data_IF_497638974196
#
_entry.id   IF_497638974196
#
_cell.length_a   1.000
_cell.length_b   1.000
_cell.length_c   1.000
_cell.angle_alpha   90.00
_cell.angle_beta   90.00
_cell.angle_gamma   90.00
#
_symmetry.space_group_name_H-M   'P 1'
#
loop_
_entity.id
_entity.type
_entity.pdbx_description
1 polymer ?
#
# COMPACT_ATOMS: atom_id res chain seq x y z
N UNK A 1 -58.65 58.97 -15.69
CA UNK A 1 -57.16 58.88 -16.33
C UNK A 1 -56.35 58.37 -14.80
N UNK A 2 -55.65 57.54 -14.62
CA UNK A 2 -54.92 56.79 -14.48
C UNK A 2 -54.72 55.18 -13.99
N UNK A 3 -53.85 54.62 -14.74
CA UNK A 3 -54.31 53.16 -15.18
C UNK A 3 -53.51 52.80 -13.86
N UNK A 4 -53.75 51.01 -13.25
CA UNK A 4 -53.06 50.63 -11.99
C UNK A 4 -52.69 49.69 -13.14
N UNK A 5 -51.31 49.17 -12.69
CA UNK A 5 -50.23 47.72 -12.81
C UNK A 5 -50.43 46.92 -12.32
N UNK A 6 -50.95 45.99 -13.25
CA UNK A 6 -50.92 44.03 -12.31
C UNK A 6 -49.27 44.20 -12.11
N UNK A 7 -49.85 43.50 -10.77
CA UNK A 7 -48.34 42.28 -10.18
C UNK A 7 -48.59 40.90 -10.64
N UNK A 8 -47.78 40.54 -11.69
CA UNK A 8 -47.28 39.11 -12.28
C UNK A 8 -46.31 38.46 -11.26
N UNK A 9 -46.41 37.48 -10.67
CA UNK A 9 -45.51 36.10 -9.55
C UNK A 9 -44.69 35.54 -10.86
N UNK A 10 -43.54 35.27 -10.32
CA UNK A 10 -42.35 34.23 -10.79
C UNK A 10 -41.70 33.69 -9.36
N UNK A 11 -42.36 32.44 -9.53
CA UNK A 11 -41.93 31.58 -8.70
C UNK A 11 -40.47 30.82 -8.62
N UNK A 12 -39.52 31.06 -8.33
CA UNK A 12 -38.44 30.20 -8.75
C UNK A 12 -38.24 28.86 -8.15
N UNK A 13 -38.34 27.67 -8.58
CA UNK A 13 -38.39 26.26 -8.49
C UNK A 13 -36.93 25.82 -8.02
N UNK A 14 -35.86 25.96 -6.90
CA UNK A 14 -34.66 25.34 -7.01
C UNK A 14 -35.39 23.81 -7.37
N UNK A 15 -34.02 23.57 -8.04
CA UNK A 15 -34.37 21.65 -8.36
C UNK A 15 -33.19 21.36 -7.75
N UNK A 16 -33.09 20.06 -6.64
CA UNK A 16 -32.16 19.81 -6.44
C UNK A 16 -31.39 19.09 -6.96
N UNK A 17 -30.08 18.95 -7.74
CA UNK A 17 -29.26 18.20 -8.41
C UNK A 17 -28.44 17.04 -7.24
N UNK A 18 -29.10 16.11 -7.51
CA UNK A 18 -28.66 14.76 -7.02
C UNK A 18 -28.06 14.37 -8.22
N UNK A 19 -26.62 14.36 -7.54
CA UNK A 19 -25.20 13.77 -7.97
C UNK A 19 -25.14 12.51 -7.53
N UNK A 20 -25.97 11.43 -8.35
CA UNK A 20 -25.81 9.96 -8.18
C UNK A 20 -24.40 9.66 -8.54
N UNK A 21 -23.38 9.43 -7.84
CA UNK A 21 -22.08 8.82 -7.31
C UNK A 21 -22.17 7.34 -8.13
N UNK A 22 -21.71 7.40 -9.48
CA UNK A 22 -21.40 5.53 -10.26
C UNK A 22 -20.56 4.84 -9.23
N UNK A 23 -20.61 4.32 -8.49
CA UNK A 23 -20.14 2.96 -7.79
C UNK A 23 -19.25 2.37 -8.84
N UNK A 24 -18.04 2.38 -9.18
CA UNK A 24 -17.25 1.57 -10.04
C UNK A 24 -17.52 0.42 -9.18
N UNK A 25 -18.02 -1.09 -10.03
CA UNK A 25 -18.52 -1.91 -9.73
C UNK A 25 -16.87 -2.90 -10.00
N UNK A 26 -16.04 -2.92 -9.16
CA UNK A 26 -15.30 -3.50 -8.89
C UNK A 26 -14.64 -5.14 -9.05
N UNK A 27 -14.37 -5.37 -10.19
CA UNK A 27 -14.75 -6.45 -11.16
C UNK A 27 -13.47 -7.46 -10.26
N UNK A 28 -13.80 -8.87 -9.89
CA UNK A 28 -13.17 -9.79 -9.88
C UNK A 28 -12.21 -10.33 -10.64
N UNK A 29 -10.98 -10.86 -9.98
CA UNK A 29 -10.39 -11.25 -11.08
C UNK A 29 -10.58 -11.70 -11.98
N UNK A 30 -10.25 -11.82 -13.13
CA UNK A 30 -10.85 -12.69 -14.45
C UNK A 30 -10.41 -13.76 -14.90
N UNK A 31 -11.33 -14.63 -14.63
CA UNK A 31 -10.69 -16.39 -14.91
C UNK A 31 -10.30 -16.21 -16.40
N UNK A 32 -9.34 -17.01 -16.90
CA UNK A 32 -9.10 -17.53 -17.63
C UNK A 32 -8.46 -19.73 -17.70
N UNK A 33 -9.50 -19.72 -18.05
CA UNK A 33 -9.81 -21.63 -18.07
C UNK A 33 -8.43 -22.01 -18.91
N UNK A 34 -7.59 -22.86 -18.43
CA UNK A 34 -6.66 -23.62 -19.35
C UNK A 34 -7.24 -24.32 -20.62
N UNK A 35 -8.15 -24.83 -19.93
CA UNK A 35 -8.97 -25.56 -20.92
C UNK A 35 -9.63 -24.69 -22.72
N UNK A 36 -9.67 -23.18 -22.48
CA UNK A 36 -10.89 -22.43 -23.03
C UNK A 36 -9.88 -22.01 -24.24
N UNK A 37 -10.07 -21.64 -25.55
CA UNK A 37 -9.40 -20.40 -26.41
C UNK A 37 -9.85 -19.37 -25.67
N UNK A 38 -8.83 -18.10 -25.13
CA UNK A 38 -7.36 -18.11 -26.46
C UNK A 38 -6.36 -19.12 -25.05
N UNK A 39 -6.45 -20.12 -24.61
CA UNK A 39 -5.60 -20.91 -23.83
C UNK A 39 -5.12 -21.87 -24.94
N UNK A 40 -4.14 -22.44 -24.62
CA UNK A 40 -3.10 -23.03 -25.46
C UNK A 40 -2.44 -24.46 -24.54
N UNK A 41 -3.07 -25.25 -24.42
CA UNK A 41 -1.95 -26.42 -23.90
C UNK A 41 -1.37 -27.25 -24.50
N UNK A 42 -0.08 -27.86 -24.47
CA UNK A 42 0.94 -28.21 -25.90
C UNK A 42 0.84 -29.70 -25.21
N UNK A 43 -0.19 -30.39 -24.15
CA UNK A 43 -0.40 -31.68 -24.03
C UNK A 43 -1.84 -31.57 -24.29
N UNK A 44 -2.85 -32.74 -23.11
CA UNK A 44 -4.47 -33.16 -23.37
C UNK A 44 -4.84 -31.84 -22.15
N UNK A 45 -6.10 -31.76 -22.90
CA UNK A 45 -7.21 -31.49 -21.75
C UNK A 45 -7.98 -32.74 -20.88
N UNK A 46 -8.00 -32.64 -19.88
CA UNK A 46 -8.37 -34.09 -19.43
C UNK A 46 -9.42 -33.55 -18.49
N UNK A 47 -10.11 -34.65 -17.28
CA UNK A 47 -11.12 -34.20 -16.71
C UNK A 47 -11.33 -35.23 -15.62
N UNK A 48 -10.88 -36.16 -15.83
CA UNK A 48 -9.93 -37.18 -14.86
C UNK A 48 -9.77 -37.06 -13.24
N UNK A 49 -9.87 -36.12 -12.73
CA UNK A 49 -9.08 -35.66 -11.48
C UNK A 49 -10.40 -34.67 -10.83
N UNK A 50 -11.28 -34.89 -9.41
CA UNK A 50 -11.96 -33.95 -9.38
C UNK A 50 -11.39 -32.78 -8.79
N UNK A 51 -12.10 -31.67 -8.59
CA UNK A 51 -11.67 -30.31 -7.98
C UNK A 51 -11.21 -29.26 -8.89
N UNK A 52 -11.68 -29.54 -10.11
CA UNK A 52 -10.73 -28.12 -11.26
C UNK A 52 -12.18 -27.47 -11.42
N UNK A 53 -12.33 -26.58 -11.96
CA UNK A 53 -13.31 -25.80 -12.64
C UNK A 53 -13.53 -25.55 -13.87
N UNK A 54 -14.18 -25.19 -14.87
CA UNK A 54 -14.49 -25.40 -16.21
C UNK A 54 -15.37 -26.66 -16.50
N UNK A 55 -14.34 -27.15 -17.69
CA UNK A 55 -14.40 -28.09 -18.17
C UNK A 55 -13.26 -28.99 -18.25
N UNK A 56 -12.23 -29.02 -17.51
CA UNK A 56 -11.40 -29.74 -17.78
C UNK A 56 -9.98 -28.96 -17.02
N UNK A 57 -8.72 -29.38 -17.46
CA UNK A 57 -7.83 -29.19 -17.43
C UNK A 57 -6.66 -29.28 -17.92
N UNK A 58 -5.39 -28.51 -18.47
CA UNK A 58 -4.72 -28.67 -19.09
C UNK A 58 -3.27 -29.22 -18.52
N UNK A 59 -3.09 -30.86 -19.18
CA UNK A 59 -2.55 -32.06 -18.04
C UNK A 59 -1.07 -31.27 -19.58
N UNK A 60 -0.26 -30.85 -18.96
CA UNK A 60 0.97 -30.69 -20.31
C UNK A 60 1.85 -31.72 -20.02
N UNK A 61 2.44 -31.66 -21.71
CA UNK A 61 3.21 -33.10 -21.85
C UNK A 61 4.74 -32.90 -20.75
N UNK A 62 4.87 -34.29 -20.43
CA UNK A 62 6.16 -34.80 -19.72
C UNK A 62 7.20 -34.37 -20.39
N UNK A 63 7.99 -32.94 -20.73
CA UNK A 63 8.68 -32.81 -21.87
C UNK A 63 9.22 -31.42 -21.46
N UNK A 64 10.17 -31.07 -21.54
CA UNK A 64 10.47 -29.57 -21.62
C UNK A 64 9.92 -28.97 -21.91
N UNK A 65 9.74 -29.53 -24.03
CA UNK A 65 8.86 -28.99 -24.94
C UNK A 65 7.60 -28.55 -24.91
N UNK A 66 6.99 -28.94 -23.18
CA UNK A 66 5.56 -29.03 -22.81
C UNK A 66 5.70 -27.60 -22.89
N UNK A 67 4.21 -26.79 -22.74
CA UNK A 67 3.39 -25.84 -21.98
C UNK A 67 2.00 -25.38 -21.83
N UNK A 68 1.88 -24.38 -20.85
CA UNK A 68 0.47 -23.51 -20.61
C UNK A 68 0.56 -22.55 -21.41
N UNK A 69 -0.01 -21.92 -22.00
CA UNK A 69 0.02 -20.36 -22.49
C UNK A 69 -1.34 -19.88 -22.91
N UNK A 70 -1.78 -18.56 -22.06
CA UNK A 70 -2.97 -18.16 -22.00
C UNK A 70 -2.90 -16.41 -22.04
N UNK A 71 -3.59 -16.01 -23.08
CA UNK A 71 -4.00 -14.74 -23.81
C UNK A 71 -4.78 -13.56 -22.79
N UNK A 72 -4.66 -13.16 -21.87
CA UNK A 72 -5.07 -12.02 -20.36
C UNK A 72 -5.22 -10.89 -21.56
N UNK A 73 -6.10 -9.95 -20.70
CA UNK A 73 -6.44 -8.56 -21.87
C UNK A 73 -5.88 -7.93 -20.37
N UNK A 74 -5.37 -7.00 -20.46
CA UNK A 74 -4.88 -5.65 -19.45
C UNK A 74 -5.27 -4.36 -19.39
N UNK A 75 -6.50 -3.88 -19.01
CA UNK A 75 -7.15 -2.66 -19.33
C UNK A 75 -5.93 -1.38 -19.17
N UNK A 76 -4.67 -1.40 -18.32
CA UNK A 76 -3.80 -0.64 -17.92
C UNK A 76 -2.26 -1.48 -18.44
N UNK A 77 -1.21 -0.45 -18.80
CA UNK A 77 0.35 -1.33 -18.75
C UNK A 77 0.84 -1.00 -17.03
N UNK A 78 1.29 -2.02 -16.76
CA UNK A 78 1.65 -2.20 -15.21
C UNK A 78 1.85 -3.55 -14.80
N UNK A 79 1.54 -3.94 -13.46
CA UNK A 79 1.92 -4.94 -12.85
C UNK A 79 0.83 -5.65 -12.67
N UNK A 80 0.81 -7.32 -12.93
CA UNK A 80 -0.61 -7.48 -12.89
C UNK A 80 -0.12 -8.91 -12.24
N UNK A 81 -1.27 -9.50 -11.08
CA UNK A 81 -1.24 -10.35 -10.56
C UNK A 81 -1.92 -11.21 -11.21
N UNK A 82 -0.95 -12.66 -10.76
CA UNK A 82 -1.33 -14.47 -11.54
C UNK A 82 -1.34 -15.45 -10.61
N UNK A 83 -3.06 -15.60 -10.39
CA UNK A 83 -3.43 -16.28 -9.36
C UNK A 83 -3.16 -18.20 -10.18
N UNK A 84 -2.29 -18.15 -10.38
CA UNK A 84 -2.09 -20.32 -11.41
C UNK A 84 -2.35 -21.50 -10.36
N UNK A 85 -4.00 -21.65 -10.47
CA UNK A 85 -4.24 -22.71 -9.68
C UNK A 85 -3.44 -24.12 -10.73
N UNK A 86 -3.28 -25.17 -9.90
CA UNK A 86 -2.75 -26.31 -10.22
C UNK A 86 -2.59 -27.59 -9.36
N UNK A 87 -2.28 -28.91 -9.67
CA UNK A 87 -2.32 -29.78 -8.89
C UNK A 87 -0.72 -30.56 -9.67
N UNK A 88 0.31 -30.87 -8.57
CA UNK A 88 1.04 -32.02 -8.73
C UNK A 88 1.00 -33.06 -7.35
N UNK A 89 0.22 -34.40 -8.05
CA UNK A 89 -0.05 -35.29 -7.23
C UNK A 89 1.22 -36.03 -6.64
N UNK A 90 2.71 -35.63 -7.76
CA UNK A 90 3.98 -36.48 -6.99
C UNK A 90 4.59 -35.36 -5.80
N UNK A 91 5.86 -35.93 -5.14
CA UNK A 91 6.25 -35.21 -4.42
C UNK A 91 7.86 -34.97 -4.93
N UNK A 92 7.70 -34.89 -5.93
CA UNK A 92 8.68 -33.58 -6.71
C UNK A 92 8.39 -33.07 -7.96
N UNK A 93 9.33 -31.63 -7.32
CA UNK A 93 8.67 -30.18 -7.90
C UNK A 93 8.76 -30.36 -9.13
N UNK A 94 7.71 -29.49 -9.86
CA UNK A 94 7.86 -29.24 -11.18
C UNK A 94 8.11 -28.08 -11.80
N UNK A 95 9.44 -27.70 -12.06
CA UNK A 95 9.99 -26.35 -11.93
C UNK A 95 9.82 -25.73 -13.40
N UNK A 96 9.73 -24.21 -13.54
CA UNK A 96 8.69 -23.89 -15.27
C UNK A 96 9.69 -22.70 -14.59
N UNK A 97 9.55 -21.87 -16.22
CA UNK A 97 10.02 -20.44 -16.40
C UNK A 97 8.73 -19.64 -16.78
N UNK A 98 8.34 -18.80 -16.14
CA UNK A 98 7.07 -18.05 -16.67
C UNK A 98 7.31 -16.92 -17.74
N UNK A 99 6.99 -16.85 -18.72
CA UNK A 99 7.59 -16.33 -20.32
C UNK A 99 6.28 -14.85 -20.08
N UNK A 100 6.51 -13.68 -20.29
CA UNK A 100 5.09 -12.89 -20.63
C UNK A 100 5.67 -12.35 -21.92
N UNK A 101 4.67 -12.36 -22.69
CA UNK A 101 4.92 -11.53 -24.10
C UNK A 101 6.24 -11.93 -24.30
N UNK A 102 6.71 -13.47 -24.31
CA UNK A 102 7.80 -14.24 -25.40
C UNK A 102 8.79 -13.87 -24.21
N UNK A 103 9.00 -12.88 -23.72
CA UNK A 103 10.38 -12.63 -22.78
C UNK A 103 10.37 -13.76 -21.32
N UNK A 104 10.94 -14.09 -21.42
CA UNK A 104 11.20 -15.39 -19.39
C UNK A 104 11.04 -13.74 -18.30
N UNK A 105 10.55 -13.91 -17.13
CA UNK A 105 10.35 -12.89 -16.21
C UNK A 105 10.53 -13.24 -15.02
N UNK A 106 10.61 -14.96 -14.59
CA UNK A 106 10.58 -15.65 -13.58
C UNK A 106 10.85 -16.95 -13.42
N UNK A 107 11.62 -17.63 -12.83
CA UNK A 107 11.73 -18.88 -12.60
C UNK A 107 10.53 -19.36 -11.37
N UNK A 108 10.14 -20.43 -11.78
CA UNK A 108 8.44 -20.87 -10.79
C UNK A 108 9.34 -22.35 -10.31
N UNK A 109 8.94 -23.04 -9.04
CA UNK A 109 8.70 -24.06 -8.75
C UNK A 109 7.71 -24.73 -8.22
N UNK A 110 6.79 -25.66 -8.93
CA UNK A 110 5.27 -26.41 -8.61
C UNK A 110 5.85 -27.72 -7.28
N UNK A 111 5.15 -27.27 -6.42
CA UNK A 111 5.50 -28.04 -5.08
C UNK A 111 4.41 -29.24 -5.54
N UNK A 112 4.87 -30.46 -4.67
CA UNK A 112 3.76 -31.35 -4.34
C UNK A 112 2.45 -31.05 -3.72
N UNK A 113 1.09 -31.42 -4.29
CA UNK A 113 0.17 -30.67 -3.73
C UNK A 113 -0.51 -32.15 -3.03
N UNK A 114 0.46 -33.19 -2.81
CA UNK A 114 -0.23 -34.42 -2.38
C UNK A 114 -1.45 -35.29 -3.09
N UNK A 115 -1.86 -35.09 -3.74
CA UNK A 115 -2.96 -35.88 -4.13
C UNK A 115 -3.16 -35.30 -6.31
N UNK A 116 -3.16 -35.73 -7.30
CA UNK A 116 -3.79 -34.79 -8.31
C UNK A 116 -4.87 -34.40 -7.95
N UNK A 117 -6.22 -34.46 -7.61
CA UNK A 117 -7.30 -34.02 -7.11
C UNK A 117 -7.66 -32.63 -5.89
N UNK A 118 -6.13 -32.41 -5.57
CA UNK A 118 -5.84 -31.54 -4.67
C UNK A 118 -5.16 -30.12 -4.96
N UNK A 119 -5.70 -29.48 -5.15
CA UNK A 119 -5.43 -28.15 -5.98
C UNK A 119 -4.80 -27.27 -5.10
N UNK A 120 -3.79 -26.49 -5.52
CA UNK A 120 -3.44 -25.69 -4.98
C UNK A 120 -3.31 -24.00 -5.90
N UNK A 121 -3.11 -23.29 -5.23
CA UNK A 121 -3.23 -21.97 -6.32
C UNK A 121 -1.67 -21.04 -5.65
N UNK A 122 -0.48 -20.47 -7.00
CA UNK A 122 0.69 -20.06 -6.19
C UNK A 122 0.31 -18.23 -7.12
N UNK A 123 0.20 -17.89 -5.97
CA UNK A 123 0.22 -16.28 -6.61
C UNK A 123 1.46 -15.46 -6.91
N UNK A 124 1.17 -15.22 -8.30
CA UNK A 124 2.59 -14.23 -8.90
C UNK A 124 2.29 -12.83 -9.72
N UNK A 125 3.45 -12.46 -9.75
CA UNK A 125 3.10 -10.43 -10.29
C UNK A 125 3.95 -10.73 -11.41
N UNK A 126 3.82 -10.14 -12.87
CA UNK A 126 4.11 -10.04 -13.94
C UNK A 126 4.26 -8.38 -14.49
N UNK A 127 5.23 -8.37 -15.52
CA UNK A 127 4.69 -7.16 -16.22
C UNK A 127 3.57 -7.25 -17.30
N UNK A 128 2.96 -6.46 -17.49
CA UNK A 128 1.96 -6.59 -18.93
C UNK A 128 1.91 -5.26 -19.52
N UNK A 129 1.55 -4.68 -20.98
CA UNK A 129 1.78 -4.19 -21.26
C UNK A 129 -0.16 -3.59 -21.55
N UNK A 130 -0.50 -2.45 -22.01
CA UNK A 130 -1.89 -2.26 -22.16
C UNK A 130 -2.42 -3.28 -23.22
N UNK A 131 -3.83 -3.88 -23.48
CA UNK A 131 -4.62 -4.86 -23.79
C UNK A 131 -3.94 -6.15 -23.56
N UNK A 132 -3.92 -6.98 -25.03
CA UNK A 132 -3.50 -8.63 -25.33
C UNK A 132 -1.72 -8.43 -24.36
N UNK A 133 -2.03 -9.81 -24.01
CA UNK A 133 -0.65 -9.66 -23.09
C UNK A 133 -0.18 -12.08 -23.26
N UNK A 134 0.40 -12.43 -23.59
CA UNK A 134 0.96 -14.34 -23.40
C UNK A 134 1.98 -13.71 -22.04
N UNK A 135 0.45 -15.19 -21.37
CA UNK A 135 1.18 -15.62 -20.21
C UNK A 135 1.09 -17.04 -20.22
N UNK A 136 3.12 -17.47 -20.43
CA UNK A 136 3.14 -18.66 -20.91
C UNK A 136 4.06 -19.36 -19.89
N UNK A 137 3.61 -20.59 -19.15
CA UNK A 137 4.39 -21.51 -18.82
C UNK A 137 5.24 -22.34 -19.19
N UNK A 138 6.65 -22.86 -19.28
CA UNK A 138 7.67 -23.66 -19.56
C UNK A 138 8.19 -24.32 -18.68
N UNK A 139 7.64 -25.75 -18.73
CA UNK A 139 8.58 -26.67 -17.60
C UNK A 139 10.32 -26.32 -18.01
N UNK A 140 11.32 -26.70 -17.18
CA UNK A 140 12.56 -26.67 -17.25
C UNK A 140 13.22 -27.87 -17.04
N UNK A 141 12.15 -29.11 -16.35
CA UNK A 141 12.86 -30.13 -16.96
C UNK A 141 12.27 -31.50 -17.73
N UNK A 142 12.55 -32.53 -17.99
CA UNK A 142 11.54 -33.18 -18.68
C UNK A 142 10.37 -33.91 -17.99
N UNK A 143 10.23 -33.84 -16.43
CA UNK A 143 8.96 -34.18 -15.81
C UNK A 143 8.09 -33.23 -16.68
N UNK A 144 7.42 -32.13 -17.10
CA UNK A 144 7.23 -31.11 -17.53
C UNK A 144 5.97 -30.29 -16.34
N UNK A 145 5.24 -29.74 -17.04
CA UNK A 145 4.22 -28.96 -16.09
C UNK A 145 3.60 -29.65 -14.98
N UNK A 146 3.15 -29.27 -14.12
CA UNK A 146 1.70 -30.10 -13.28
C UNK A 146 0.77 -29.85 -13.97
N UNK A 147 -0.97 -29.97 -13.40
CA UNK A 147 -1.92 -29.96 -14.45
C UNK A 147 -2.42 -28.86 -13.41
N UNK A 148 -2.55 -27.65 -14.75
CA UNK A 148 -2.93 -26.43 -14.45
C UNK A 148 -4.47 -26.18 -15.08
N UNK A 149 -5.21 -25.73 -14.06
CA UNK A 149 -6.59 -25.15 -14.18
C UNK A 149 -6.65 -24.03 -14.55
N UNK A 150 -6.39 -23.12 -14.11
CA UNK A 150 -6.75 -21.94 -14.09
C UNK A 150 -5.94 -20.99 -14.52
N UNK A 151 -5.72 -19.73 -14.61
CA UNK A 151 -4.97 -18.78 -14.36
C UNK A 151 -6.29 -17.30 -13.93
N UNK A 152 -6.38 -16.80 -12.60
CA UNK A 152 -7.07 -15.61 -12.09
C UNK A 152 -5.98 -14.66 -12.63
N UNK A 153 -6.44 -14.03 -13.40
CA UNK A 153 -5.76 -12.10 -13.53
C UNK A 153 -6.36 -10.93 -12.95
N UNK A 154 -5.35 -10.05 -12.29
CA UNK A 154 -6.12 -9.02 -11.94
C UNK A 154 -4.70 -7.89 -12.22
N UNK A 155 -5.27 -7.10 -13.32
CA UNK A 155 -4.40 -5.96 -13.28
C UNK A 155 -5.06 -5.03 -12.26
N UNK A 156 -3.51 -4.94 -11.42
CA UNK A 156 -4.01 -3.82 -10.21
C UNK A 156 -4.69 -4.77 -9.35
N UNK A 157 -3.64 -5.79 -8.79
CA UNK A 157 -3.95 -6.69 -7.66
C UNK A 157 -3.10 -8.05 -6.73
N UNK A 158 -2.10 -7.24 -6.17
CA UNK A 158 -1.61 -8.70 -5.82
C UNK A 158 0.14 -8.80 -5.99
N UNK A 159 0.83 -7.90 -4.72
CA UNK A 159 2.16 -7.75 -4.76
C UNK A 159 2.45 -6.67 -4.98
N UNK A 160 2.16 -5.63 -4.72
CA UNK A 160 3.09 -4.06 -4.51
C UNK A 160 2.51 -3.16 -6.14
N UNK A 161 2.46 -1.87 -5.67
CA UNK A 161 2.40 -0.33 -6.66
C UNK A 161 3.66 -0.62 -7.59
N UNK A 162 3.35 -0.61 -8.97
CA UNK A 162 4.08 0.40 -9.63
C UNK A 162 5.70 0.58 -9.49
N UNK A 163 6.21 -0.55 -9.39
CA UNK A 163 7.98 -0.59 -8.97
C UNK A 163 8.37 -1.74 -7.48
N UNK A 164 7.46 -2.20 -6.60
CA UNK A 164 7.65 -2.69 -5.40
C UNK A 164 7.58 -2.37 -4.25
N UNK A 165 8.22 -2.55 -3.08
CA UNK A 165 8.67 -1.41 -1.57
C UNK A 165 10.28 -1.38 -2.10
N UNK A 166 10.04 0.58 -2.08
CA UNK A 166 11.11 1.19 -2.14
C UNK A 166 11.71 1.55 -0.54
N UNK A 167 13.17 2.11 -0.21
CA UNK A 167 12.89 2.47 1.20
C UNK A 167 13.48 1.35 2.13
N UNK A 168 13.46 1.93 3.22
CA UNK A 168 14.24 1.40 4.57
C UNK A 168 13.33 -0.22 5.15
N UNK A 169 11.79 -0.27 4.63
CA UNK A 169 11.19 -1.62 4.54
C UNK A 169 12.16 -2.71 4.03
N UNK A 170 12.80 -2.62 3.20
CA UNK A 170 13.54 -3.52 2.07
C UNK A 170 14.57 -3.75 2.45
N UNK A 171 15.36 -3.19 3.62
CA UNK A 171 16.91 -3.35 4.72
C UNK A 171 16.83 -4.79 5.29
N UNK A 172 17.61 -5.19 6.19
CA UNK A 172 17.83 -5.48 6.97
C UNK A 172 16.75 -7.13 6.80
N UNK A 173 16.79 -7.48 5.66
CA UNK A 173 15.79 -8.65 5.33
C UNK A 173 14.28 -8.50 4.62
N UNK A 174 13.88 -7.49 5.17
CA UNK A 174 13.16 -6.97 4.29
C UNK A 174 11.67 -7.00 4.75
N UNK A 175 10.61 -6.24 3.96
CA UNK A 175 9.00 -7.02 4.57
C UNK A 175 8.26 -7.64 3.07
N UNK A 176 7.80 -8.76 3.95
CA UNK A 176 6.73 -9.81 3.25
C UNK A 176 5.65 -9.69 3.85
N UNK A 177 5.20 -9.28 4.76
CA UNK A 177 3.90 -9.30 5.47
C UNK A 177 3.74 -10.71 5.61
N UNK A 178 2.26 -11.13 5.54
CA UNK A 178 1.69 -12.29 5.79
C UNK A 178 2.37 -13.65 4.37
N UNK A 179 2.80 -13.34 3.21
CA UNK A 179 3.40 -13.88 2.77
C UNK A 179 3.42 -15.50 3.10
N UNK A 180 3.01 -16.65 2.48
CA UNK A 180 3.15 -17.74 2.41
C UNK A 180 2.28 -18.27 3.46
N UNK A 181 1.96 -17.49 4.11
CA UNK A 181 0.54 -17.65 5.16
C UNK A 181 -0.75 -18.45 4.33
N UNK A 182 -2.02 -18.07 5.65
CA UNK A 182 -3.19 -18.42 5.16
C UNK A 182 -3.72 -17.08 4.42
N UNK A 183 -4.49 -17.26 3.26
CA UNK A 183 -5.45 -15.69 2.90
C UNK A 183 -6.65 -16.23 3.67
N UNK A 184 -7.19 -15.21 4.23
CA UNK A 184 -8.70 -15.32 4.88
C UNK A 184 -9.28 -14.01 4.82
N UNK A 185 -10.77 -13.66 4.02
CA UNK A 185 -11.42 -12.88 3.92
C UNK A 185 -12.31 -12.33 4.70
N UNK A 186 -12.20 -11.39 5.67
CA UNK A 186 -13.12 -10.92 6.99
C UNK A 186 -13.73 -9.60 6.66
N UNK A 187 -15.27 -10.16 6.76
CA UNK A 187 -16.15 -8.94 6.71
C UNK A 187 -16.74 -8.62 7.95
N UNK A 188 -16.42 -8.48 9.16
CA UNK A 188 -16.40 -8.21 10.55
C UNK A 188 -15.18 -7.45 11.52
N UNK A 189 -15.90 -6.54 12.51
CA UNK A 189 -14.18 -6.59 13.04
C UNK A 189 -13.86 -7.52 14.19
N UNK A 190 -15.16 -8.45 14.28
CA UNK A 190 -14.79 -9.38 15.35
C UNK A 190 -14.00 -10.14 15.01
N UNK A 191 -14.09 -11.08 13.68
CA UNK A 191 -13.13 -11.57 12.81
C UNK A 191 -11.85 -10.89 12.25
N UNK A 192 -11.91 -9.91 12.18
CA UNK A 192 -10.77 -8.85 11.62
C UNK A 192 -9.68 -8.75 12.73
N UNK A 193 -10.45 -8.70 14.36
CA UNK A 193 -9.36 -8.83 15.29
C UNK A 193 -8.92 -10.23 15.42
N UNK A 194 -9.45 -11.04 15.15
CA UNK A 194 -9.76 -12.11 15.64
C UNK A 194 -8.10 -13.08 14.78
N UNK A 195 -8.20 -12.57 13.30
CA UNK A 195 -7.18 -13.15 12.26
C UNK A 195 -6.06 -12.11 12.53
N UNK A 196 -5.92 -10.65 13.00
CA UNK A 196 -4.90 -9.98 13.20
C UNK A 196 -4.34 -10.51 14.57
N UNK A 197 -5.02 -10.66 15.35
CA UNK A 197 -3.79 -11.39 16.69
C UNK A 197 -3.48 -13.02 16.29
N UNK A 198 -3.99 -13.48 15.43
CA UNK A 198 -3.48 -14.61 15.26
C UNK A 198 -2.44 -14.72 15.06
N UNK A 199 -1.49 -16.32 15.32
CA UNK A 199 -0.23 -16.68 15.22
C UNK A 199 -0.03 -16.84 14.17
N UNK A 200 0.93 -16.86 13.35
CA UNK A 200 1.61 -17.72 12.05
C UNK A 200 1.28 -16.29 11.36
N UNK A 201 1.66 -16.46 9.65
CA UNK A 201 2.02 -15.69 8.83
C UNK A 201 0.28 -15.62 8.12
N UNK A 202 -0.19 -14.78 8.02
CA UNK A 202 -1.84 -14.45 7.19
C UNK A 202 -1.80 -13.35 6.24
N UNK A 203 -2.36 -13.50 5.27
CA UNK A 203 -2.97 -12.31 4.41
C UNK A 203 -4.47 -11.83 4.59
N UNK A 204 -4.67 -10.95 5.34
CA UNK A 204 -6.21 -11.12 5.66
C UNK A 204 -6.75 -9.79 4.88
N UNK A 205 -7.91 -10.21 4.03
CA UNK A 205 -8.33 -9.65 2.63
C UNK A 205 -9.85 -8.75 4.04
N UNK A 206 -9.74 -7.94 4.16
CA UNK A 206 -11.04 -6.86 4.80
C UNK A 206 -11.59 -6.19 3.40
N UNK A 207 -13.10 -7.29 3.55
CA UNK A 207 -14.13 -6.67 2.95
C UNK A 207 -15.00 -5.93 3.53
N UNK A 208 -15.31 -4.71 3.12
CA UNK A 208 -16.01 -3.40 3.26
C UNK A 208 -15.84 -2.86 4.44
N UNK A 209 -16.31 -1.44 4.90
CA UNK A 209 -15.95 -0.77 6.32
C UNK A 209 -16.46 -1.41 7.43
N UNK A 210 -15.22 -1.87 8.68
CA UNK A 210 -15.59 -2.40 9.70
C UNK A 210 -15.79 -1.21 10.79
N UNK A 211 -16.46 -1.20 11.11
CA UNK A 211 -16.44 -0.55 12.60
C UNK A 211 -16.75 -1.39 13.57
N UNK A 212 -15.53 -0.63 14.46
CA UNK A 212 -14.92 -1.14 15.57
C UNK A 212 -14.60 0.15 17.08
N UNK A 213 -13.89 -0.37 17.89
CA UNK A 213 -13.60 0.81 18.96
C UNK A 213 -12.43 -0.09 19.69
N UNK A 214 -11.76 0.97 20.20
CA UNK A 214 -10.74 0.51 21.13
C UNK A 214 -9.24 0.16 20.06
N UNK A 215 -8.41 -0.95 20.52
CA UNK A 215 -6.96 -1.24 20.03
C UNK A 215 -7.27 -2.28 19.31
N UNK A 216 -6.61 -3.01 18.26
CA UNK A 216 -6.30 -4.37 17.43
C UNK A 216 -4.93 -4.75 17.83
N UNK A 217 -4.43 -5.42 18.46
CA UNK A 217 -2.85 -5.25 18.18
C UNK A 217 -2.90 -6.76 17.10
N UNK A 218 -1.66 -5.63 16.45
CA UNK A 218 -1.32 -7.10 15.39
C UNK A 218 -0.39 -7.85 15.72
N UNK A 219 -0.46 -9.19 15.19
CA UNK A 219 1.00 -10.14 15.66
C UNK A 219 1.65 -10.15 14.30
N UNK A 220 2.80 -10.29 14.37
CA UNK A 220 3.96 -10.59 13.35
C UNK A 220 3.56 -11.64 12.14
N UNK A 221 4.10 -10.60 11.10
CA UNK A 221 3.73 -11.63 9.76
C UNK A 221 2.46 -11.40 9.18
N UNK A 222 2.15 -10.41 9.16
CA UNK A 222 0.59 -10.22 8.27
C UNK A 222 0.46 -8.92 7.35
N UNK A 223 0.01 -9.24 6.77
CA UNK A 223 -0.51 -8.28 5.43
C UNK A 223 -2.60 -8.12 5.51
N UNK A 224 -2.61 -6.65 6.24
CA UNK A 224 -4.12 -6.52 6.08
C UNK A 224 -4.05 -5.50 4.87
N UNK A 225 -5.06 -5.84 4.16
CA UNK A 225 -5.50 -5.26 2.74
C UNK A 225 -6.62 -5.43 2.48
N UNK A 226 -7.06 -4.10 2.47
CA UNK A 226 -8.34 -3.71 2.09
C UNK A 226 -8.59 -3.97 0.60
N UNK A 227 -9.70 -5.04 0.52
CA UNK A 227 -10.33 -5.37 -0.87
C UNK A 227 -11.37 -4.46 -1.51
N UNK A 228 -10.57 -3.52 -2.38
CA UNK A 228 -11.36 -2.58 -3.09
C UNK A 228 -11.35 -1.43 -2.34
N UNK A 229 -11.77 0.00 -3.18
CA UNK A 229 -11.78 1.48 -2.54
C UNK A 229 -12.39 1.76 -1.39
N UNK A 230 -13.31 1.32 -1.11
CA UNK A 230 -13.93 1.16 0.29
C UNK A 230 -13.93 -0.03 1.48
N UNK A 231 -12.94 -0.34 1.19
CA UNK A 231 -12.67 -1.55 2.70
C UNK A 231 -11.85 -0.27 3.74
N UNK A 232 -11.72 -0.71 4.88
CA UNK A 232 -11.38 -0.38 5.85
C UNK A 232 -11.86 -0.69 7.62
N UNK A 233 -11.48 0.24 8.28
CA UNK A 233 -11.44 0.54 9.31
C UNK A 233 -11.70 1.56 10.12
N UNK A 234 -12.55 1.88 10.80
CA UNK A 234 -13.43 3.26 11.15
C UNK A 234 -13.24 2.84 13.37
N UNK A 235 -13.12 3.94 13.94
CA UNK A 235 -12.63 4.50 15.13
C UNK A 235 -12.01 3.51 16.16
N UNK A 236 -10.90 2.36 15.66
CA UNK A 236 -9.92 1.52 16.24
C UNK A 236 -8.64 1.43 15.51
N UNK A 237 -7.81 1.79 16.41
CA UNK A 237 -6.55 1.99 16.27
C UNK A 237 -6.03 0.56 16.13
N UNK A 238 -4.96 0.36 15.39
CA UNK A 238 -4.25 -0.85 14.82
C UNK A 238 -3.16 -0.60 15.23
N UNK A 239 -2.69 -1.43 16.19
CA UNK A 239 -1.05 -1.68 17.11
C UNK A 239 -0.05 -2.59 16.12
N UNK A 240 1.52 -1.82 16.27
CA UNK A 240 2.04 -2.63 15.99
C UNK A 240 3.54 -2.33 16.78
N UNK A 241 3.30 -3.74 18.32
CA UNK A 241 4.32 -3.41 19.28
C UNK A 241 5.55 -4.37 19.39
N UNK A 242 6.69 -4.15 20.40
CA UNK A 242 7.15 -5.22 20.59
C UNK A 242 7.74 -6.07 19.67
N UNK A 243 7.58 -6.38 18.68
CA UNK A 243 8.47 -7.43 17.58
C UNK A 243 9.08 -6.63 16.60
N UNK A 244 10.86 -7.62 16.72
CA UNK A 244 11.74 -7.17 16.08
C UNK A 244 12.13 -8.32 15.02
N UNK A 245 12.15 -8.75 14.09
CA UNK A 245 10.81 -8.50 12.93
C UNK A 245 9.43 -8.39 13.57
N UNK A 246 8.71 -7.15 13.37
CA UNK A 246 7.29 -7.61 13.17
C UNK A 246 6.87 -8.11 12.05
N UNK A 247 7.16 -7.47 10.90
CA UNK A 247 6.87 -8.12 9.08
C UNK A 247 5.69 -7.67 9.08
N UNK A 248 5.01 -6.51 9.04
CA UNK A 248 3.72 -6.37 8.90
C UNK A 248 3.37 -5.58 7.87
N UNK A 249 2.39 -5.80 6.96
CA UNK A 249 2.12 -4.92 5.54
C UNK A 249 0.42 -4.19 6.13
N UNK A 250 -0.07 -3.07 6.22
CA UNK A 250 -1.26 -2.48 6.02
C UNK A 250 -1.42 -1.76 4.87
N UNK A 251 -2.14 -2.27 3.73
CA UNK A 251 -2.29 -2.02 2.79
C UNK A 251 -3.86 -1.51 2.27
N UNK A 252 -4.32 -0.68 1.11
CA UNK A 252 -5.14 -0.36 0.70
C UNK A 252 -6.54 -0.30 1.76
N UNK A 253 -6.30 0.38 3.00
CA UNK A 253 -7.28 0.38 3.84
C UNK A 253 -7.79 1.89 4.01
N UNK A 254 -9.23 2.27 4.10
CA UNK A 254 -9.65 3.35 4.91
C UNK A 254 -9.42 3.21 6.16
N UNK A 255 -8.42 3.98 6.82
CA UNK A 255 -8.86 4.21 8.53
C UNK A 255 -8.73 5.65 8.92
N UNK A 256 -9.77 5.44 10.02
CA UNK A 256 -11.11 6.70 10.44
C UNK A 256 -11.23 6.78 11.97
N UNK A 257 -11.25 7.96 12.21
CA UNK A 257 -12.14 8.24 13.34
C UNK A 257 -12.36 7.54 14.73
N UNK A 258 -10.65 7.47 14.75
CA UNK A 258 -9.93 6.96 15.99
C UNK A 258 -10.07 8.01 17.14
N UNK A 259 -10.65 7.66 18.35
CA UNK A 259 -10.41 8.71 19.35
C UNK A 259 -9.56 8.40 20.42
N UNK A 260 -9.26 8.92 20.68
CA UNK A 260 -8.40 9.35 21.96
C UNK A 260 -6.74 8.27 21.71
N UNK A 261 -6.50 7.56 20.58
CA UNK A 261 -5.72 7.12 20.48
C UNK A 261 -5.11 7.43 19.28
N UNK A 262 -3.88 6.80 18.56
CA UNK A 262 -3.44 6.69 17.17
C UNK A 262 -4.54 6.21 16.46
N UNK A 263 -4.12 6.06 15.31
CA UNK A 263 -4.47 5.32 14.18
C UNK A 263 -4.01 4.45 13.72
N UNK A 264 -3.20 4.76 13.61
CA UNK A 264 -1.81 3.11 13.45
C UNK A 264 -0.30 3.62 14.59
N UNK A 265 -0.28 3.01 15.56
CA UNK A 265 0.72 3.08 16.25
C UNK A 265 2.26 2.21 15.85
N UNK A 266 3.22 2.28 15.88
CA UNK A 266 4.02 1.13 15.58
C UNK A 266 5.60 1.45 16.74
N UNK A 267 5.72 0.89 17.66
CA UNK A 267 5.73 0.91 18.47
C UNK A 267 6.97 0.09 19.31
N UNK A 268 8.26 0.22 18.92
CA UNK A 268 9.65 -0.67 19.40
C UNK A 268 9.16 -2.17 18.20
N UNK A 269 8.84 -2.07 17.06
CA UNK A 269 8.71 -2.77 15.79
C UNK A 269 9.68 -2.62 14.91
N UNK A 270 9.84 -3.73 14.33
CA UNK A 270 10.26 -3.06 12.92
C UNK A 270 9.97 -4.25 11.19
N UNK A 271 10.52 -3.58 10.31
CA UNK A 271 9.69 -4.15 9.11
C UNK A 271 8.16 -3.98 9.04
N UNK A 272 8.40 -3.05 8.63
CA UNK A 272 6.51 -2.44 8.44
C UNK A 272 6.48 -1.58 7.37
N UNK A 273 5.17 -1.66 6.81
CA UNK A 273 5.30 -1.30 5.33
C UNK A 273 3.61 -0.95 5.38
N UNK A 274 3.34 0.46 5.64
CA UNK A 274 2.27 1.25 5.30
C UNK A 274 2.42 1.82 3.74
N UNK A 275 1.10 1.16 2.53
CA UNK A 275 0.87 1.55 1.77
C UNK A 275 -0.45 1.71 1.05
N UNK A 276 -1.29 2.75 0.05
CA UNK A 276 -2.24 2.68 -0.29
C UNK A 276 -3.32 2.57 0.38
N UNK A 277 -2.80 3.51 1.44
CA UNK A 277 -4.15 3.83 2.66
C UNK A 277 -4.61 4.87 2.74
N UNK A 278 -6.09 5.55 2.71
CA UNK A 278 -7.29 6.72 2.77
C UNK A 278 -6.65 6.55 4.14
N UNK A 279 -6.12 7.18 5.30
CA UNK A 279 -6.03 8.16 6.56
C UNK A 279 -6.76 9.09 6.67
N UNK A 280 -7.93 9.53 7.83
CA UNK A 280 -8.53 10.95 8.02
C UNK A 280 -9.03 10.72 9.45
N UNK A 281 -9.25 11.71 10.13
CA UNK A 281 -10.20 12.09 10.73
C UNK A 281 -11.15 13.63 10.37
N UNK A 282 -11.02 14.16 11.35
CA UNK A 282 -11.79 16.28 10.63
C UNK A 282 -11.16 17.03 11.31
N UNK A 283 -11.08 17.74 11.07
CA UNK A 283 -10.65 19.13 11.31
C UNK A 283 -11.30 20.45 12.29
N UNK A 284 -12.63 19.80 12.07
CA UNK A 284 -13.32 20.23 13.22
C UNK A 284 -13.36 20.29 14.23
N UNK A 285 -13.11 20.15 14.60
CA UNK A 285 -12.94 19.78 16.11
C UNK A 285 -11.25 20.17 17.01
N UNK A 286 -11.34 20.33 17.88
CA UNK A 286 -9.86 20.92 18.79
C UNK A 286 -8.64 19.87 17.78
N UNK A 287 -7.07 20.20 17.99
CA UNK A 287 -6.55 19.78 17.61
C UNK A 287 -6.08 17.99 18.32
N UNK A 288 -6.64 18.07 19.96
CA UNK A 288 -6.32 17.32 20.89
C UNK A 288 -7.59 16.09 20.86
N UNK A 289 -8.66 16.43 19.92
CA UNK A 289 -10.32 15.71 20.19
C UNK A 289 -9.62 14.26 19.48
N UNK A 290 -8.45 14.07 18.21
CA UNK A 290 -8.14 13.09 17.84
C UNK A 290 -6.65 12.88 18.18
N UNK A 291 -5.82 11.85 18.33
CA UNK A 291 -4.33 11.90 18.57
C UNK A 291 -3.45 12.00 17.24
N UNK A 292 -2.79 11.07 17.13
CA UNK A 292 -1.50 11.29 15.80
C UNK A 292 -2.76 10.34 14.83
N UNK A 293 -1.76 10.41 13.69
CA UNK A 293 -2.40 9.65 12.38
C UNK A 293 -1.83 8.21 12.56
N UNK A 294 -0.36 8.37 12.32
CA UNK A 294 0.70 7.59 12.25
C UNK A 294 1.79 7.82 12.90
N UNK A 295 1.99 7.06 14.20
CA UNK A 295 2.97 7.07 15.05
C UNK A 295 4.19 6.20 15.15
N UNK A 296 5.32 6.36 15.10
CA UNK A 296 6.70 5.87 14.88
C UNK A 296 7.30 6.09 16.08
N UNK A 297 7.23 5.03 17.42
CA UNK A 297 8.28 5.33 17.96
C UNK A 297 8.38 4.23 19.07
N UNK A 298 9.25 4.56 20.24
CA UNK A 298 10.29 3.25 21.09
C UNK A 298 11.64 2.45 20.32
N UNK A 299 12.44 3.19 19.32
CA UNK A 299 12.81 2.86 18.60
C UNK A 299 12.90 2.06 17.64
N UNK A 300 11.07 1.77 17.34
CA UNK A 300 10.48 1.48 16.00
C UNK A 300 11.66 1.36 15.00
N UNK A 301 11.77 0.56 13.75
CA UNK A 301 13.10 0.67 12.85
C UNK A 301 12.17 -0.13 11.44
N UNK A 302 13.39 0.15 10.08
CA UNK A 302 13.10 -0.15 9.04
C UNK A 302 11.47 -0.17 8.45
N UNK A 303 11.20 1.23 8.18
CA UNK A 303 9.85 1.21 7.82
C UNK A 303 9.94 2.14 6.55
N UNK A 304 8.57 1.78 5.89
CA UNK A 304 8.53 2.27 4.53
C UNK A 304 6.83 3.01 4.23
N UNK A 305 6.29 3.79 4.16
CA UNK A 305 5.30 4.73 4.35
C UNK A 305 5.30 5.16 2.62
N UNK A 306 4.24 4.92 2.36
CA UNK A 306 4.20 4.89 0.94
C UNK A 306 3.01 4.89 0.32
N UNK A 307 2.56 6.50 -1.11
CA UNK A 307 1.29 6.11 -1.61
C UNK A 307 0.01 6.54 -1.13
N UNK A 308 -0.33 6.76 0.32
CA UNK A 308 -0.74 6.82 1.18
C UNK A 308 -1.30 8.44 0.83
N UNK A 309 -2.69 8.28 1.20
CA UNK A 309 -3.18 9.91 1.85
C UNK A 309 -3.73 10.02 2.81
N UNK A 310 -3.19 10.99 3.66
CA UNK A 310 -3.28 11.37 4.95
C UNK A 310 -3.91 12.83 4.64
N UNK A 311 -5.49 12.45 5.14
CA UNK A 311 -5.79 14.19 4.94
C UNK A 311 -6.96 14.58 6.22
N UNK A 312 -7.31 15.63 6.08
CA UNK A 312 -8.24 16.14 7.12
C UNK A 312 -7.54 16.20 8.74
N UNK A 313 -6.51 16.47 9.41
CA UNK A 313 -6.30 16.10 10.45
C UNK A 313 -4.93 16.90 10.84
N UNK A 314 -5.32 16.97 12.59
CA UNK A 314 -4.23 18.05 12.85
C UNK A 314 -2.61 17.46 13.11
N UNK A 315 -2.60 16.28 13.86
CA UNK A 315 -1.59 15.35 13.84
C UNK A 315 -0.80 14.17 13.79
N UNK A 316 -0.43 14.78 12.71
CA UNK A 316 -0.35 13.81 11.07
C UNK A 316 0.64 12.63 11.48
N UNK A 317 1.86 12.21 11.73
CA UNK A 317 2.27 11.50 12.16
C UNK A 317 4.38 11.76 12.33
N UNK A 318 4.18 11.15 13.50
CA UNK A 318 5.38 11.45 14.80
C UNK A 318 6.16 10.17 14.35
N UNK A 319 7.72 10.50 14.52
CA UNK A 319 8.76 9.84 14.60
C UNK A 319 9.50 10.09 15.62
N UNK A 320 9.57 9.33 16.93
CA UNK A 320 10.44 9.50 18.22
C UNK A 320 9.70 10.27 18.82
N UNK A 321 8.42 9.80 20.03
CA UNK A 321 7.83 10.38 20.54
C UNK A 321 7.79 11.97 21.78
N UNK A 322 9.04 11.56 22.46
CA UNK A 322 10.40 12.74 23.26
C UNK A 322 11.49 12.59 23.03
N UNK A 323 11.90 14.23 23.13
CA UNK A 323 12.98 14.63 23.63
C UNK A 323 13.70 14.06 24.91
N UNK A 324 13.40 13.53 25.62
CA UNK A 324 13.60 12.65 26.59
C UNK A 324 14.56 11.10 26.25
N UNK A 325 14.19 10.81 25.25
CA UNK A 325 14.39 9.61 24.79
C UNK A 325 15.15 8.72 23.88
N UNK A 326 16.10 9.79 24.09
CA UNK A 326 17.45 9.76 23.34
C UNK A 326 17.84 8.35 23.27
N UNK A 327 18.10 7.84 24.39
CA UNK A 327 18.86 6.29 24.81
C UNK A 327 18.36 5.09 23.92
N UNK A 328 17.13 5.39 23.98
CA UNK A 328 16.22 4.32 23.09
C UNK A 328 16.26 4.54 21.80
N UNK A 329 16.03 5.63 21.28
CA UNK A 329 15.59 6.40 19.77
C UNK A 329 17.21 6.42 18.77
N UNK A 330 17.92 6.47 19.36
CA UNK A 330 19.43 6.50 18.54
C UNK A 330 19.78 5.54 18.22
N UNK A 331 20.18 5.71 16.60
CA UNK A 331 20.52 4.21 15.99
C UNK A 331 19.03 3.13 15.58
N UNK A 332 17.77 3.87 15.50
CA UNK A 332 16.79 3.78 15.21
C UNK A 332 16.01 4.37 13.96
N UNK A 333 14.60 4.40 14.19
CA UNK A 333 13.83 5.27 13.22
C UNK A 333 14.00 5.63 12.20
N UNK A 334 14.72 4.44 11.17
CA UNK A 334 14.96 4.26 9.82
C UNK A 334 13.65 4.45 9.40
N UNK A 335 13.16 5.25 9.05
CA UNK A 335 11.74 6.03 8.03
C UNK A 335 12.11 6.16 6.82
N UNK A 336 10.93 5.74 5.48
CA UNK A 336 11.10 6.26 3.90
C UNK A 336 9.64 7.02 4.13
N UNK A 337 9.42 7.84 3.47
CA UNK A 337 8.19 8.18 3.28
C UNK A 337 8.39 8.96 1.79
N UNK A 338 7.42 8.05 0.82
CA UNK A 338 7.18 8.40 -0.68
C UNK A 338 5.74 8.46 -1.40
N UNK A 339 6.22 8.99 -2.43
CA UNK A 339 4.42 9.50 -2.98
C UNK A 339 3.49 9.40 -2.22
N UNK A 340 3.44 10.20 -0.80
CA UNK A 340 1.65 10.16 -0.35
C UNK A 340 1.64 11.79 -0.66
N UNK A 341 0.23 11.63 -0.11
CA UNK A 341 -0.24 12.95 -0.19
C UNK A 341 -0.74 13.15 1.31
N UNK A 342 -0.59 14.36 1.60
CA UNK A 342 -0.89 15.15 3.08
C UNK A 342 -1.47 16.49 2.58
N UNK A 343 -3.11 16.24 2.89
CA UNK A 343 -3.92 17.22 2.49
C UNK A 343 -4.37 18.15 3.82
N UNK A 344 -4.32 19.05 3.78
CA UNK A 344 -5.30 19.43 5.14
C UNK A 344 -4.83 19.03 6.47
N UNK A 345 -3.86 18.60 6.50
CA UNK A 345 -2.83 17.94 7.97
C UNK A 345 -1.86 19.27 8.25
N UNK A 346 -2.40 19.76 9.61
CA UNK A 346 -1.49 20.88 9.92
C UNK A 346 -0.34 21.07 10.60
N UNK A 347 -0.16 19.45 11.03
CA UNK A 347 1.50 19.56 11.55
C UNK A 347 2.23 17.84 11.56
N UNK A 348 3.13 17.50 11.72
CA UNK A 348 3.92 16.61 12.03
C UNK A 348 3.96 15.65 10.61
N UNK A 349 4.38 15.98 9.44
CA UNK A 349 3.98 15.29 8.30
C UNK A 349 5.38 14.97 7.72
N UNK A 350 6.55 14.20 7.83
CA UNK A 350 6.41 13.91 9.34
C UNK A 350 7.35 15.16 10.29
N UNK A 351 6.94 15.28 11.95
CA UNK A 351 7.95 15.38 12.92
C UNK A 351 8.66 14.20 13.44
N UNK A 352 10.06 14.38 13.20
CA UNK A 352 10.79 13.33 13.32
C UNK A 352 12.11 13.71 14.43
N UNK A 353 12.49 12.88 15.23
CA UNK A 353 13.57 13.28 16.39
C UNK A 353 14.32 11.73 16.26
N UNK A 354 15.91 11.96 17.12
CA UNK A 354 16.50 11.47 16.58
C UNK A 354 17.29 10.33 15.24
N UNK A 355 16.38 9.82 14.65
CA UNK A 355 16.68 9.07 13.59
C UNK A 355 17.36 9.46 12.40
N UNK A 356 17.87 8.55 12.28
CA UNK A 356 19.20 8.70 10.86
C UNK A 356 19.50 7.58 10.22
N UNK A 357 19.48 7.51 8.94
CA UNK A 357 18.79 9.07 7.94
C UNK A 357 17.26 8.71 7.79
N UNK A 358 16.27 9.72 8.15
CA UNK A 358 14.74 9.71 7.30
C UNK A 358 14.92 9.75 6.29
N UNK A 359 13.95 9.56 5.48
CA UNK A 359 13.92 9.89 3.68
C UNK A 359 12.57 10.10 3.07
N UNK A 360 12.25 11.57 2.77
CA UNK A 360 11.21 12.06 2.41
C UNK A 360 11.34 12.43 1.65
N UNK A 361 10.78 11.58 0.15
CA UNK A 361 10.93 11.80 -1.37
C UNK A 361 9.59 11.77 -2.03
N UNK A 362 9.30 12.63 -3.30
CA UNK A 362 8.21 12.85 -4.35
C UNK A 362 6.56 12.43 -3.40
N UNK A 363 6.56 13.27 -2.36
CA UNK A 363 6.08 13.45 -1.69
C UNK A 363 4.61 14.62 -1.98
N UNK A 364 3.47 14.80 -1.75
CA UNK A 364 2.66 15.64 -2.10
C UNK A 364 2.40 16.34 -0.70
N UNK A 365 2.62 18.05 -0.71
CA UNK A 365 1.60 18.40 0.54
C UNK A 365 1.19 19.58 0.26
N UNK A 366 -0.02 19.57 0.41
CA UNK A 366 -1.27 20.56 0.26
C UNK A 366 -2.31 20.81 1.20
N UNK A 367 -2.42 22.44 1.42
CA UNK A 367 -3.30 23.47 2.28
C UNK A 367 -2.78 23.09 3.32
N UNK A 368 -0.99 22.94 3.84
CA UNK A 368 -1.01 22.57 5.17
C UNK A 368 -0.88 24.84 5.95
N UNK A 369 -1.72 24.82 5.79
CA UNK A 369 -1.43 26.62 6.13
C UNK A 369 -2.77 26.86 6.90
N UNK A 370 -3.70 26.21 8.25
CA UNK A 370 -4.61 26.32 9.41
C UNK A 370 -3.94 27.69 9.13
N UNK A 371 -3.51 27.91 10.09
CA UNK A 371 -2.51 29.03 10.91
C UNK A 371 -0.81 29.02 10.93
N UNK A 372 -0.34 30.04 11.68
CA UNK A 372 0.96 30.33 11.53
C UNK A 372 1.60 29.27 12.17
N UNK A 373 1.13 28.79 12.81
CA UNK A 373 2.02 27.24 13.50
C UNK A 373 1.92 26.10 12.42
N UNK A 374 1.41 26.39 11.55
CA UNK A 374 1.38 25.33 10.72
C UNK A 374 2.65 24.74 10.10
N UNK A 375 3.11 23.40 10.04
CA UNK A 375 4.35 22.98 9.18
C UNK A 375 3.96 21.58 8.45
N UNK A 376 4.74 21.02 7.21
CA UNK A 376 4.81 19.96 6.78
C UNK A 376 5.74 19.43 7.50
N UNK A 377 7.15 19.44 7.22
CA UNK A 377 8.15 18.25 8.00
C UNK A 377 8.29 18.95 9.04
N UNK A 378 9.40 18.09 10.27
CA UNK A 378 10.35 18.79 11.07
C UNK A 378 11.64 17.67 11.28
N UNK A 379 12.54 18.36 11.29
CA UNK A 379 13.94 17.61 11.74
C UNK A 379 14.04 18.23 13.10
N UNK A 380 14.11 17.37 13.82
CA UNK A 380 14.20 17.79 15.83
C UNK A 380 15.44 16.90 15.79
N UNK A 381 15.93 17.03 17.49
CA UNK A 381 16.89 16.41 18.12
C UNK A 381 17.92 15.88 17.64
N UNK A 382 18.64 16.63 16.78
CA UNK A 382 19.73 16.01 15.26
C UNK A 382 18.95 14.86 14.94
N UNK A 383 17.81 14.78 14.83
CA UNK A 383 17.47 13.90 13.42
C UNK A 383 18.40 14.23 12.36
N UNK A 384 18.18 13.21 11.13
CA UNK A 384 18.90 13.60 9.81
C UNK A 384 18.26 13.02 9.03
N UNK A 385 17.89 14.10 8.34
CA UNK A 385 16.83 14.31 6.99
C UNK A 385 17.48 14.15 5.64
N UNK A 386 16.84 13.70 4.92
CA UNK A 386 17.06 13.78 3.22
C UNK A 386 15.14 14.35 2.75
N UNK A 387 15.07 15.37 2.26
CA UNK A 387 14.22 15.64 1.90
C UNK A 387 14.30 15.98 0.35
N UNK A 388 13.76 15.09 -0.42
CA UNK A 388 14.36 15.40 -2.04
C UNK A 388 12.81 15.01 -2.75
N UNK A 389 13.09 16.10 -3.69
CA UNK A 389 11.23 16.33 -4.94
C UNK A 389 10.52 16.03 -4.40
N UNK A 390 10.01 16.62 -3.25
CA UNK A 390 8.79 17.12 -2.79
C UNK A 390 8.03 18.28 -3.09
N UNK A 391 6.68 17.79 -3.49
CA UNK A 391 6.07 19.01 -4.33
C UNK A 391 5.39 20.08 -2.74
N UNK A 392 4.97 21.05 -2.56
CA UNK A 392 4.53 21.93 -1.33
C UNK A 392 3.41 22.71 -2.05
N UNK A 393 2.45 22.97 -1.30
CA UNK A 393 1.38 23.99 -2.11
C UNK A 393 0.65 24.60 -0.89
N UNK A 394 0.30 25.61 -0.77
CA UNK A 394 -0.01 26.77 0.34
C UNK A 394 0.63 25.73 1.03
N UNK A 395 1.39 25.64 1.71
CA UNK A 395 2.43 25.17 2.95
C UNK A 395 2.81 26.40 3.85
N UNK A 396 2.20 26.50 5.01
CA UNK A 396 3.15 27.76 5.59
C UNK A 396 3.79 27.67 5.98
N UNK A 397 4.85 26.66 6.85
CA UNK A 397 6.20 25.98 7.04
C UNK A 397 6.81 24.85 6.17
N UNK A 398 7.26 24.93 5.19
CA UNK A 398 7.86 23.30 4.95
C UNK A 398 8.44 22.58 5.45
N UNK A 399 9.37 22.65 6.37
CA UNK A 399 10.50 22.23 6.77
C UNK A 399 10.51 23.02 8.12
N UNK A 400 10.72 22.85 9.25
CA UNK A 400 11.97 22.90 10.47
C UNK A 400 13.16 22.23 10.84
N UNK A 401 14.21 22.68 10.99
CA UNK A 401 14.98 22.49 11.18
C UNK A 401 16.14 22.94 12.31
N UNK A 402 16.82 23.85 11.32
CA UNK A 402 17.96 24.88 11.73
C UNK A 402 17.69 25.92 13.38
N UNK A 403 16.34 25.96 13.32
CA UNK A 403 15.47 26.48 14.01
C UNK A 403 15.36 25.70 15.61
N UNK A 404 14.98 24.57 15.25
CA UNK A 404 14.12 23.29 16.17
C UNK A 404 12.87 23.87 15.73
N UNK A 405 12.20 23.31 16.94
CA UNK A 405 10.66 23.51 16.96
C UNK A 405 9.85 23.39 18.16
N UNK A 406 9.66 24.46 18.80
CA UNK A 406 8.64 24.02 20.22
C UNK A 406 9.72 24.47 20.83
N UNK A 407 10.01 23.39 22.19
CA UNK A 407 11.23 22.68 23.61
C UNK A 407 11.81 22.36 22.62
N UNK A 408 11.89 21.73 20.93
CA UNK A 408 12.45 20.31 20.56
C UNK A 408 13.67 21.08 19.76
N UNK A 409 15.04 20.69 20.22
CA UNK A 409 16.55 21.31 19.81
C UNK A 409 15.96 21.08 18.19
N UNK A 410 17.18 21.52 17.47
CA UNK A 410 17.05 21.46 16.05
C UNK A 410 17.77 20.42 15.66
N UNK A 411 17.16 20.06 14.62
CA UNK A 411 17.83 18.75 13.91
C UNK A 411 18.10 18.79 12.66
N UNK A 412 19.53 17.89 12.02
CA UNK A 412 20.26 17.90 10.33
C UNK A 412 18.86 17.65 9.14
N UNK A 413 18.83 18.48 8.19
CA UNK A 413 18.22 18.80 7.33
C UNK A 413 18.59 18.95 5.63
N UNK A 414 18.84 17.88 5.11
CA UNK A 414 19.45 17.91 3.79
C UNK A 414 18.37 18.46 2.63
N UNK A 415 17.99 19.20 1.50
CA UNK A 415 16.59 19.45 1.16
C UNK A 415 17.87 19.56 -0.25
N UNK A 416 16.56 18.87 -1.55
CA UNK A 416 17.63 18.76 -3.10
C UNK A 416 15.84 18.58 -3.85
N UNK A 417 15.80 19.73 -4.92
CA UNK A 417 15.20 19.29 -5.65
C UNK A 417 13.67 19.65 -5.51
N UNK A 418 12.90 20.54 -4.30
CA UNK A 418 11.91 20.55 -3.78
C UNK A 418 11.43 21.77 -4.55
N UNK A 419 9.72 21.36 -4.80
CA UNK A 419 8.65 22.42 -5.66
C UNK A 419 8.23 23.23 -4.31
N UNK A 420 8.18 24.60 -4.39
CA UNK A 420 7.74 25.50 -3.59
C UNK A 420 6.65 26.73 -3.90
N UNK A 421 5.32 26.37 -3.75
CA UNK A 421 4.20 27.06 -4.52
C UNK A 421 3.19 27.46 -3.51
N UNK A 422 3.35 28.97 -3.56
CA UNK A 422 3.25 29.52 -2.42
C UNK A 422 2.84 28.98 -1.14
N UNK A 423 4.18 28.73 -0.37
CA UNK A 423 4.73 27.89 0.57
C UNK A 423 5.76 28.76 1.17
N UNK A 424 6.06 28.72 2.50
CA UNK A 424 6.90 29.28 3.31
C UNK A 424 8.13 27.58 3.38
N UNK A 425 9.57 28.50 3.82
CA UNK A 425 10.44 27.83 3.31
C UNK A 425 10.84 26.36 3.95
N UNK A 426 11.80 25.92 3.27
CA UNK A 426 12.71 24.54 4.05
C UNK A 426 13.52 24.85 4.39
N UNK A 427 13.86 24.75 5.82
CA UNK A 427 14.85 25.00 6.76
C UNK A 427 16.00 23.94 5.93
N UNK A 428 17.21 24.15 6.03
CA UNK A 428 18.40 22.98 5.97
C UNK A 428 19.27 23.29 7.09
N UNK A 429 19.85 21.77 7.88
CA UNK A 429 20.88 22.20 8.61
C UNK A 429 21.78 20.95 8.56
N UNK A 430 23.15 21.10 8.48
CA UNK A 430 24.02 19.98 8.91
C UNK A 430 24.11 19.05 7.78
N UNK A 431 24.71 17.98 7.73
CA UNK A 431 24.57 16.69 6.77
C UNK A 431 23.61 15.97 7.44
N UNK A 432 23.60 15.09 6.41
CA UNK A 432 22.65 13.31 6.74
C UNK A 432 23.88 12.38 5.73
N UNK A 433 23.71 11.32 6.29
CA UNK A 433 24.49 9.68 6.17
C UNK A 433 23.76 9.42 5.01
N UNK A 434 24.40 8.75 4.18
CA UNK A 434 23.88 8.36 2.76
C UNK A 434 23.06 6.99 3.03
N UNK A 435 22.17 7.11 2.15
CA UNK A 435 21.19 5.71 1.86
C UNK A 435 21.12 4.43 1.30
N UNK A 436 21.58 3.48 2.26
CA UNK A 436 21.58 2.09 1.61
C UNK A 436 21.07 1.80 0.49
N UNK A 437 20.22 2.26 -0.06
CA UNK A 437 18.93 1.75 -0.98
C UNK A 437 18.82 2.24 -2.46
N UNK A 438 18.75 1.93 -3.26
CA UNK A 438 18.83 2.16 -4.74
C UNK A 438 17.09 2.41 -4.82
N UNK A 439 16.92 3.86 -5.11
CA UNK A 439 15.52 4.35 -5.43
C UNK A 439 16.11 5.62 -6.68
N UNK A 440 15.01 6.02 -7.45
CA UNK A 440 14.72 6.85 -8.43
C UNK A 440 13.30 8.09 -8.02
N UNK A 441 14.15 9.25 -7.16
CA UNK A 441 13.40 10.55 -7.87
C UNK A 441 12.55 10.71 -8.63
N UNK A 442 11.45 11.23 -8.74
CA UNK A 442 10.54 11.43 -9.63
C UNK A 442 11.05 13.06 -9.89
N UNK A 443 10.79 13.37 -11.56
CA UNK A 443 10.39 14.93 -11.45
C UNK A 443 9.66 15.41 -10.65
N UNK A 444 10.23 16.07 -10.09
CA UNK A 444 9.34 17.08 -9.30
C UNK A 444 7.87 17.49 -9.74
N UNK A 445 8.25 18.22 -10.57
CA UNK A 445 7.03 18.42 -11.69
C UNK A 445 5.62 17.75 -11.42
N UNK A 446 6.23 16.32 -11.51
CA UNK A 446 4.95 14.92 -12.12
C UNK A 446 4.96 15.08 -11.01
N UNK A 447 5.19 15.07 -9.61
CA UNK A 447 4.93 14.17 -7.62
C UNK A 447 3.21 15.05 -7.87
N UNK A 448 2.66 15.80 -8.10
CA UNK A 448 1.93 16.02 -7.99
C UNK A 448 0.76 15.57 -8.62
N UNK A 449 0.83 15.22 -10.13
CA UNK A 449 0.07 14.74 -10.78
C UNK A 449 -0.08 12.39 -10.53
N UNK A 450 1.21 12.82 -10.06
CA UNK A 450 1.23 11.04 -10.20
C UNK A 450 0.90 10.52 -8.70
N UNK A 451 0.96 11.52 -8.05
CA UNK A 451 0.61 11.21 -6.20
C UNK A 451 -1.09 11.75 -6.05
N UNK A 452 -1.37 12.24 -7.00
CA UNK A 452 -3.08 12.83 -6.34
C UNK A 452 -3.84 11.26 -7.23
N UNK A 453 -3.18 10.77 -8.60
CA UNK A 453 -3.70 9.86 -9.31
C UNK A 453 -3.61 8.59 -8.81
N UNK A 454 -2.17 8.04 -7.81
CA UNK A 454 -2.18 6.74 -7.44
C UNK A 454 -2.15 6.84 -6.34
N UNK A 455 -2.03 7.59 -5.16
CA UNK A 455 -2.29 7.70 -3.93
C UNK A 455 -3.43 7.26 -3.25
N UNK A 456 -3.41 6.79 -2.57
CA UNK A 456 -4.54 6.28 -1.38
C UNK A 456 -5.29 4.83 -1.46
N UNK A 457 -6.32 4.44 -0.84
CA UNK A 457 -7.07 3.26 -1.16
C UNK A 457 -8.00 3.53 -2.37
N UNK A 458 -8.04 2.03 -3.19
CA UNK A 458 -8.57 2.08 -4.08
C UNK A 458 -7.72 2.28 -5.30
N UNK A 459 -6.07 2.52 -4.89
CA UNK A 459 -5.36 3.02 -6.05
C UNK A 459 -4.54 1.71 -6.16
N UNK A 460 -4.21 0.41 -5.63
CA UNK A 460 -3.52 -0.56 -6.30
C UNK A 460 -3.42 -0.80 -7.61
#
# INVERSE_FOLDING_TARGET
MRVRPMIACVGLLAGALVVVASSTAQAAPTRYEAETSPAVCSGTIDSNWSGYSGSGFCNGANATSGYAQLTVNASVSGTATLGVRFANGTTTARPASLVVNGSAVQALSFEGTGAWSSWATKTLSVPVNAGSNTIRLSPTTANGLPNIDYLDFEIGGGSQPPGGIVGWATQAGGTTGGAGGATVTVSSFADFRTQAQASGARTILVNGMLSGSGTVEISANKTIRGVGANSGISGTTLNIEDMRPANVIIQNMNIRGVRGNDAIQIESATHVWIDHNTMSSTIENDPDFYDGMLDITHGADYITVSWNVIRDHWKTSLVGHSDGNASEDRGHLRVTYHHNWFNRTFERGPRVRFGETVHVFNNYYSNVNHNSASYAIASLMDAGLLVEGNAFENVQQACWSASGYGESDPGRLVARNNSLTNSGPCETNGTVAPLPYNYTADNVSTVKSSVTSGAGAGKL
#
